data_IF_296500739458
#
_entry.id   IF_296500739458
#
_cell.length_a   1.000
_cell.length_b   1.000
_cell.length_c   1.000
_cell.angle_alpha   90.00
_cell.angle_beta   90.00
_cell.angle_gamma   90.00
#
_symmetry.space_group_name_H-M   'P 1'
#
loop_
_entity.id
_entity.type
_entity.pdbx_description
1 polymer ?
#
# COMPACT_ATOMS: atom_id res chain seq x y z
N UNK A 1 -7.77 -8.23 2.01
CA UNK A 1 -8.86 -7.70 1.34
C UNK A 1 -8.89 -5.81 2.14
N UNK A 2 -8.52 -5.21 1.77
CA UNK A 2 -8.39 -4.11 2.60
C UNK A 2 -9.80 -2.79 2.29
N UNK A 3 -10.38 -2.22 3.15
CA UNK A 3 -11.33 -1.10 2.70
C UNK A 3 -12.12 -0.31 3.81
N UNK A 4 -11.65 0.54 4.48
CA UNK A 4 -11.88 1.53 5.24
C UNK A 4 -12.84 2.79 5.03
N UNK A 5 -14.36 3.16 4.94
CA UNK A 5 -14.89 4.13 4.90
C UNK A 5 -15.10 4.70 6.09
N UNK A 6 -14.93 6.36 6.04
CA UNK A 6 -14.80 7.36 7.15
C UNK A 6 -15.55 8.08 6.99
N UNK A 7 -16.61 8.25 7.54
CA UNK A 7 -17.83 9.41 7.38
C UNK A 7 -17.72 10.61 8.27
N UNK A 8 -17.80 11.81 7.92
CA UNK A 8 -18.10 12.87 8.55
C UNK A 8 -18.25 13.73 7.74
N UNK A 9 -20.01 13.62 8.94
CA UNK A 9 -20.87 14.64 8.64
C UNK A 9 -21.49 14.08 7.14
N UNK A 10 -21.95 14.90 5.97
CA UNK A 10 -21.91 14.58 4.46
C UNK A 10 -21.21 14.15 3.70
N UNK A 11 -19.58 14.01 4.20
CA UNK A 11 -18.58 13.94 3.25
C UNK A 11 -18.20 12.16 3.41
N UNK A 12 -17.59 11.65 2.79
CA UNK A 12 -17.33 10.16 2.79
C UNK A 12 -15.75 10.19 2.05
N UNK A 13 -15.08 9.55 2.96
CA UNK A 13 -13.44 9.31 1.79
C UNK A 13 -13.31 7.85 2.52
N UNK A 14 -12.51 6.91 1.31
CA UNK A 14 -12.74 5.58 1.54
C UNK A 14 -10.86 5.29 1.41
N UNK A 15 -10.71 4.19 2.41
CA UNK A 15 -9.03 4.28 1.89
C UNK A 15 -8.68 2.77 1.97
N UNK A 16 -7.83 2.61 0.30
CA UNK A 16 -7.78 1.05 -0.25
C UNK A 16 -9.24 0.71 -0.73
N UNK A 17 -9.08 -0.22 -1.47
CA UNK A 17 -10.20 -0.98 -1.90
C UNK A 17 -9.87 -2.31 -2.42
N UNK A 18 -9.43 -3.28 -1.63
CA UNK A 18 -8.50 -4.66 -1.69
C UNK A 18 -9.13 -5.61 -2.85
N UNK A 19 -8.42 -6.61 -3.22
CA UNK A 19 -9.19 -7.95 -3.66
C UNK A 19 -8.61 -9.11 -2.88
N UNK A 20 -9.46 -10.27 -2.36
CA UNK A 20 -9.24 -11.61 -1.76
C UNK A 20 -9.16 -12.74 -3.51
N UNK A 21 -8.15 -13.37 -3.17
CA UNK A 21 -8.19 -14.10 -4.42
C UNK A 21 -9.11 -15.65 -3.74
N UNK A 22 -9.90 -16.75 -4.58
CA UNK A 22 -10.34 -17.75 -4.68
C UNK A 22 -9.67 -18.40 -3.63
N UNK A 23 -10.36 -19.12 -2.45
CA UNK A 23 -9.67 -20.78 -2.33
C UNK A 23 -10.27 -21.64 -2.47
N UNK A 24 -9.93 -22.60 -1.40
CA UNK A 24 -10.48 -24.23 -1.88
C UNK A 24 -12.18 -24.10 -1.79
N UNK A 25 -12.65 -23.12 -0.72
CA UNK A 25 -13.61 -22.86 -0.17
C UNK A 25 -14.81 -22.12 -1.14
N UNK A 26 -14.16 -21.42 -2.17
CA UNK A 26 -14.98 -21.15 -3.17
C UNK A 26 -14.82 -21.28 -4.54
N UNK A 27 -15.21 -22.36 -5.09
CA UNK A 27 -14.65 -23.24 -6.18
C UNK A 27 -15.76 -22.67 -7.13
N UNK A 28 -15.12 -22.15 -8.41
CA UNK A 28 -15.71 -21.28 -9.95
C UNK A 28 -15.82 -19.67 -9.34
N UNK A 29 -15.04 -18.95 -8.36
CA UNK A 29 -14.83 -17.41 -7.74
C UNK A 29 -13.40 -17.12 -8.21
N UNK A 30 -13.21 -16.18 -9.05
CA UNK A 30 -11.76 -15.99 -8.97
C UNK A 30 -11.14 -14.82 -8.42
N UNK A 31 -11.97 -13.95 -7.51
CA UNK A 31 -11.88 -13.06 -6.43
C UNK A 31 -12.70 -12.23 -5.46
N UNK A 32 -12.77 -12.32 -5.10
CA UNK A 32 -13.83 -11.34 -3.93
C UNK A 32 -13.27 -10.05 -2.97
N UNK A 33 -14.27 -9.68 -3.68
CA UNK A 33 -14.27 -7.89 -3.52
C UNK A 33 -14.92 -7.24 -2.11
N UNK A 34 -14.60 -6.18 -1.17
CA UNK A 34 -15.31 -5.35 -0.30
C UNK A 34 -17.03 -5.38 -1.00
N UNK A 35 -17.89 -5.80 0.24
CA UNK A 35 -19.17 -5.38 -0.08
C UNK A 35 -19.57 -3.57 -0.21
N UNK A 36 -19.73 -3.14 -1.11
CA UNK A 36 -20.21 -1.73 -1.28
C UNK A 36 -21.46 -1.13 -1.43
N UNK A 37 -22.18 -1.90 -1.19
CA UNK A 37 -23.44 -1.64 -0.92
C UNK A 37 -23.93 -0.21 0.07
N UNK A 38 -23.35 -0.05 1.15
CA UNK A 38 -23.31 1.06 2.14
C UNK A 38 -23.08 2.36 1.56
N UNK A 39 -22.00 2.32 0.35
CA UNK A 39 -21.28 3.09 -0.25
C UNK A 39 -22.62 3.36 -1.36
N UNK A 40 -22.77 2.56 -2.39
CA UNK A 40 -23.44 2.39 -3.11
C UNK A 40 -24.86 3.47 -3.31
N UNK A 41 -24.94 3.60 -1.82
CA UNK A 41 -26.98 4.20 -1.74
C UNK A 41 -26.21 5.91 -1.59
N UNK A 42 -24.71 6.06 -0.90
CA UNK A 42 -23.99 7.42 -1.01
C UNK A 42 -23.08 7.82 -1.52
N UNK A 43 -23.28 7.28 -2.70
CA UNK A 43 -21.79 7.76 -3.78
C UNK A 43 -22.22 9.28 -4.12
N UNK A 44 -22.95 9.96 -3.44
CA UNK A 44 -23.00 11.67 -3.75
C UNK A 44 -22.21 12.64 -2.30
N UNK A 45 -21.86 11.51 -1.35
CA UNK A 45 -21.54 11.84 -0.61
C UNK A 45 -19.95 11.91 -0.28
N UNK A 46 -19.80 10.56 -1.34
CA UNK A 46 -18.50 9.98 -1.69
C UNK A 46 -17.32 11.24 -2.33
N UNK A 47 -16.20 11.35 -1.43
CA UNK A 47 -15.46 12.37 -2.14
C UNK A 47 -14.28 12.22 -2.34
N UNK A 48 -13.21 11.20 -2.41
CA UNK A 48 -12.06 10.65 -2.33
C UNK A 48 -12.20 8.75 -2.18
N UNK A 49 -11.37 8.32 -2.76
CA UNK A 49 -10.66 7.08 -2.31
C UNK A 49 -8.89 7.28 -2.65
N UNK A 50 -8.46 7.19 -1.06
CA UNK A 50 -7.12 7.26 -1.10
C UNK A 50 -6.45 5.92 -0.88
N UNK A 51 -5.28 5.34 -1.55
CA UNK A 51 -4.58 4.21 -1.55
C UNK A 51 -3.39 4.26 -0.74
N UNK A 52 -2.84 3.41 0.20
CA UNK A 52 -2.33 3.36 1.02
C UNK A 52 -0.60 2.88 0.00
N UNK A 53 -1.08 1.79 -0.75
CA UNK A 53 0.09 1.24 -1.62
C UNK A 53 -0.01 0.36 -2.80
N UNK A 54 0.35 -0.20 -3.23
CA UNK A 54 0.28 -0.60 -4.72
C UNK A 54 -0.31 -2.64 -4.20
N UNK A 55 -0.25 -2.57 -3.22
CA UNK A 55 -0.72 -4.54 -3.44
C UNK A 55 -2.22 -4.53 -3.36
N UNK A 56 -2.56 -5.84 -4.12
CA UNK A 56 -3.71 -6.12 -4.61
C UNK A 56 -4.80 -6.53 -3.41
N UNK A 57 -4.36 -6.46 -2.33
CA UNK A 57 -5.26 -6.79 -1.20
C UNK A 57 -5.29 -5.21 -0.55
N UNK A 58 -4.96 -4.47 -1.36
CA UNK A 58 -5.31 -2.72 -1.33
C UNK A 58 -5.82 -2.23 -2.61
N UNK A 59 -4.97 -2.62 -3.53
CA UNK A 59 -5.77 -1.90 -4.94
C UNK A 59 -6.77 -2.74 -6.08
N UNK A 60 -6.65 -4.37 -5.78
CA UNK A 60 -6.96 -5.16 -6.71
C UNK A 60 -8.70 -5.48 -6.96
N UNK A 61 -9.36 -4.69 -5.80
CA UNK A 61 -10.97 -4.22 -5.99
C UNK A 61 -11.28 -3.10 -6.19
N UNK A 62 -10.15 -2.06 -6.76
CA UNK A 62 -10.37 -1.05 -7.20
C UNK A 62 -11.07 -0.34 -8.18
N UNK A 63 -11.16 -0.84 -9.55
CA UNK A 63 -11.44 -0.93 -10.80
C UNK A 63 -13.42 -0.80 -10.52
N UNK A 64 -13.48 -1.84 -9.98
CA UNK A 64 -14.82 -2.79 -9.78
C UNK A 64 -15.31 -1.42 -8.83
N UNK A 65 -14.91 -1.40 -7.78
CA UNK A 65 -15.46 -0.38 -6.63
C UNK A 65 -15.49 0.92 -6.89
N UNK A 66 -14.72 1.69 -7.91
CA UNK A 66 -14.82 2.69 -8.07
C UNK A 66 -16.42 2.65 -9.00
N UNK A 67 -16.58 1.62 -9.74
CA UNK A 67 -17.92 2.02 -10.90
C UNK A 67 -18.83 1.55 -10.11
N UNK A 68 -19.32 1.54 -9.13
CA UNK A 68 -20.20 1.11 -8.18
C UNK A 68 -20.75 2.48 -7.71
N UNK A 69 -19.48 3.06 -7.22
CA UNK A 69 -19.80 4.09 -5.88
C UNK A 69 -19.77 4.98 -6.70
N UNK A 70 -19.53 6.01 -8.35
CA UNK A 70 -19.68 7.27 -8.56
C UNK A 70 -18.27 7.78 -9.29
N UNK A 71 -17.56 6.37 -9.32
CA UNK A 71 -16.02 6.62 -9.99
C UNK A 71 -15.29 8.04 -9.26
N UNK A 72 -15.42 8.51 -7.75
CA UNK A 72 -15.09 9.61 -7.06
C UNK A 72 -13.60 9.35 -7.59
N UNK A 73 -12.71 10.99 -7.34
CA UNK A 73 -11.06 10.69 -7.61
C UNK A 73 -10.33 9.83 -6.53
N UNK A 74 -9.65 9.40 -7.57
CA UNK A 74 -8.32 8.28 -6.41
C UNK A 74 -6.86 9.07 -5.95
N UNK A 75 -6.32 8.99 -5.02
CA UNK A 75 -5.34 9.67 -4.78
C UNK A 75 -4.09 8.84 -4.08
N UNK A 76 -2.69 8.57 -4.91
CA UNK A 76 -2.29 7.79 -4.21
C UNK A 76 -0.80 8.46 -5.00
N UNK A 77 0.72 7.68 -4.40
CA UNK A 77 1.72 7.56 -4.66
C UNK A 77 1.85 7.00 -6.66
N UNK A 78 2.62 7.92 -6.92
CA UNK A 78 3.27 7.68 -8.06
C UNK A 78 3.23 6.03 -8.70
N UNK A 79 3.94 5.28 -7.68
CA UNK A 79 4.20 4.25 -8.02
C UNK A 79 3.00 3.15 -8.39
N UNK A 80 2.14 3.46 -6.86
CA UNK A 80 1.00 3.28 -6.69
C UNK A 80 -0.48 3.18 -7.81
N UNK A 81 0.00 4.48 -8.49
CA UNK A 81 -0.76 5.24 -9.59
C UNK A 81 -0.46 4.36 -10.51
N UNK A 82 0.97 3.94 -11.08
CA UNK A 82 1.33 3.32 -12.35
C UNK A 82 0.35 1.57 -12.09
N UNK A 83 0.62 0.91 -10.94
CA UNK A 83 0.03 -0.02 -10.82
C UNK A 83 -1.92 -0.37 -10.76
N UNK A 84 -2.24 0.80 -10.10
CA UNK A 84 -3.90 1.31 -10.27
C UNK A 84 -3.98 1.34 -11.63
N UNK A 85 -3.22 2.11 -12.88
CA UNK A 85 -3.58 2.12 -14.16
C UNK A 85 -3.13 0.71 -14.42
N UNK A 86 -2.46 0.07 -14.88
CA UNK A 86 -1.55 -1.33 -14.92
C UNK A 86 -2.71 -2.48 -14.53
N UNK A 87 -4.02 -2.11 -13.04
CA UNK A 87 -5.05 -3.01 -13.03
C UNK A 87 -6.06 -2.33 -13.88
N UNK A 88 -6.58 -1.41 -13.90
CA UNK A 88 -7.27 -0.51 -14.76
C UNK A 88 -7.69 -1.18 -15.94
N UNK A 89 -6.31 -1.44 -16.83
CA UNK A 89 -6.35 -2.39 -17.68
C UNK A 89 -6.80 -3.36 -18.23
N UNK A 90 -7.17 -3.82 -17.06
CA UNK A 90 -7.44 -5.34 -17.30
C UNK A 90 -9.18 -5.58 -16.93
N UNK A 91 -9.81 -4.27 -17.28
CA UNK A 91 -11.10 -3.77 -16.95
C UNK A 91 -11.38 -2.92 -17.82
N UNK A 92 -11.14 -2.96 -19.42
CA UNK A 92 -10.97 -1.86 -20.38
C UNK A 92 -12.83 -1.45 -20.41
N UNK A 93 -13.35 -2.14 -20.04
CA UNK A 93 -15.23 -2.09 -19.60
C UNK A 93 -15.60 -0.86 -18.89
N UNK A 94 -15.14 -0.86 -17.52
CA UNK A 94 -15.16 0.21 -16.94
C UNK A 94 -14.99 1.27 -17.23
N UNK A 95 -15.43 2.70 -16.42
CA UNK A 95 -15.23 3.86 -16.11
C UNK A 95 -13.45 4.24 -16.10
N UNK A 96 -13.02 5.01 -16.65
CA UNK A 96 -11.35 5.34 -16.58
C UNK A 96 -11.30 5.61 -15.29
N UNK A 97 -10.52 5.73 -14.97
CA UNK A 97 -9.65 6.22 -13.17
C UNK A 97 -9.17 7.43 -13.39
N UNK A 98 -9.67 7.97 -12.79
CA UNK A 98 -9.69 9.50 -12.08
C UNK A 98 -8.28 10.03 -11.15
N UNK A 99 -7.22 9.02 -11.33
CA UNK A 99 -5.88 8.76 -10.90
C UNK A 99 -5.34 10.73 -10.47
N UNK A 100 -4.82 10.69 -9.21
CA UNK A 100 -4.13 11.94 -8.84
C UNK A 100 -2.91 11.54 -8.03
N UNK A 101 -1.97 11.58 -8.47
CA UNK A 101 -0.48 11.45 -7.66
C UNK A 101 -0.67 12.35 -6.10
N UNK A 102 -0.09 12.30 -5.35
CA UNK A 102 0.32 12.96 -4.23
C UNK A 102 1.50 12.88 -3.89
N UNK A 103 2.02 13.86 -2.90
CA UNK A 103 3.86 13.98 -2.66
C UNK A 103 3.24 13.00 -0.71
N UNK A 104 4.38 12.44 -0.07
CA UNK A 104 4.27 12.68 1.01
C UNK A 104 4.23 13.61 1.92
N UNK A 105 4.03 13.77 2.99
CA UNK A 105 3.33 15.37 3.66
C UNK A 105 2.88 16.55 3.03
N UNK A 106 2.26 15.69 1.55
CA UNK A 106 1.04 16.68 1.41
C UNK A 106 -0.49 16.74 1.66
N UNK A 107 -0.86 17.71 2.47
CA UNK A 107 -2.27 17.90 2.57
C UNK A 107 -3.16 18.54 1.72
N UNK A 108 -4.72 17.68 1.61
CA UNK A 108 -5.67 17.39 0.41
C UNK A 108 -6.53 18.26 1.20
N UNK A 109 -7.45 18.81 0.23
CA UNK A 109 -9.31 18.32 0.95
C UNK A 109 -10.13 17.39 0.01
N UNK A 110 -10.76 16.87 0.99
CA UNK A 110 -11.64 15.67 0.40
C UNK A 110 -13.33 16.45 0.74
N UNK A 111 -14.26 17.24 -0.11
CA UNK A 111 -15.18 17.79 0.73
C UNK A 111 -14.73 18.59 2.29
N UNK A 112 -15.04 18.61 2.92
CA UNK A 112 -14.23 19.14 4.09
C UNK A 112 -13.82 18.40 5.22
N UNK A 113 -13.44 17.32 4.53
CA UNK A 113 -12.24 16.64 5.25
C UNK A 113 -11.36 16.62 5.06
N UNK A 114 -10.20 16.79 5.74
CA UNK A 114 -8.61 17.58 5.70
C UNK A 114 -7.85 16.23 5.97
N UNK A 115 -7.12 15.80 4.98
CA UNK A 115 -6.20 14.58 4.94
C UNK A 115 -4.91 15.09 4.77
N UNK A 116 -3.95 14.49 5.58
CA UNK A 116 -2.54 14.55 5.30
C UNK A 116 -1.92 13.04 5.04
N UNK A 117 -0.77 13.27 4.48
CA UNK A 117 0.28 11.84 4.21
C UNK A 117 1.41 11.98 4.36
N UNK A 118 1.80 10.63 5.09
CA UNK A 118 2.75 10.32 5.42
C UNK A 118 3.99 9.58 4.74
N UNK A 119 5.45 9.62 4.71
CA UNK A 119 6.47 8.27 4.29
C UNK A 119 5.97 7.07 5.07
N UNK A 120 5.79 5.83 4.75
CA UNK A 120 6.02 4.86 5.55
C UNK A 120 6.54 3.64 5.00
N UNK A 121 7.31 2.63 5.57
CA UNK A 121 8.30 2.10 4.78
C UNK A 121 7.76 0.72 5.05
N UNK A 122 7.58 -0.10 3.84
CA UNK A 122 7.40 -1.32 3.35
C UNK A 122 7.68 -2.17 2.29
N UNK A 123 7.74 -3.11 2.06
CA UNK A 123 8.00 -3.92 1.15
C UNK A 123 7.88 -3.32 -0.21
N UNK A 124 7.02 -2.71 -0.74
CA UNK A 124 7.17 -1.92 -1.99
C UNK A 124 7.12 -0.41 -1.71
N UNK A 125 7.74 0.22 -2.62
CA UNK A 125 7.83 1.52 -2.47
C UNK A 125 7.00 2.71 -2.79
N UNK A 126 6.78 3.63 -1.99
CA UNK A 126 5.78 4.93 -2.31
C UNK A 126 4.81 4.55 -1.84
N UNK A 127 5.34 3.39 -0.19
CA UNK A 127 3.76 3.40 0.51
C UNK A 127 3.45 4.52 1.78
N UNK A 128 2.43 4.73 1.62
CA UNK A 128 2.40 6.01 2.55
C UNK A 128 1.31 5.44 4.02
N UNK A 129 0.80 6.46 4.85
CA UNK A 129 -0.49 6.40 6.12
C UNK A 129 -1.17 7.50 5.43
N UNK A 130 -2.27 7.21 6.10
CA UNK A 130 -3.27 8.33 5.88
C UNK A 130 -3.37 9.03 7.21
N UNK A 131 -3.68 10.60 7.68
CA UNK A 131 -4.29 10.73 8.73
C UNK A 131 -5.25 11.50 8.25
N UNK A 132 -6.45 11.64 8.95
CA UNK A 132 -7.20 12.18 8.91
C UNK A 132 -8.02 13.44 10.06
N UNK A 133 -7.90 14.55 9.93
CA UNK A 133 -7.65 15.43 10.97
C UNK A 133 -9.85 15.26 11.14
N UNK A 134 -9.79 15.44 12.48
CA UNK A 134 -11.38 15.92 13.01
C UNK A 134 -10.92 16.45 14.11
N UNK A 135 -12.27 17.64 14.53
CA UNK A 135 -12.72 18.22 15.72
C UNK A 135 -12.04 17.30 16.53
N UNK A 136 -12.18 15.85 16.87
CA UNK A 136 -11.85 15.37 18.38
C UNK A 136 -10.09 14.38 18.37
N UNK A 137 -10.10 15.03 17.35
CA UNK A 137 -8.10 14.34 16.86
C UNK A 137 -8.34 13.36 15.93
N UNK A 138 -7.12 12.86 15.61
CA UNK A 138 -6.92 12.44 14.39
C UNK A 138 -6.91 10.98 14.35
N UNK A 139 -7.58 10.62 13.72
CA UNK A 139 -7.37 8.91 12.50
C UNK A 139 -6.54 8.58 11.53
N UNK A 140 -5.31 7.49 12.40
CA UNK A 140 -4.43 7.32 11.79
C UNK A 140 -4.29 6.33 11.43
N UNK A 141 -4.36 5.53 9.69
CA UNK A 141 -4.01 4.75 9.20
C UNK A 141 -2.69 5.13 8.55
N UNK A 142 -1.85 3.37 9.10
CA UNK A 142 -0.06 3.61 7.99
C UNK A 142 -0.32 2.56 7.26
N UNK A 143 -1.66 2.19 6.55
CA UNK A 143 -1.58 1.10 5.53
C UNK A 143 -0.71 0.17 6.55
N UNK A 144 -0.06 -1.13 5.31
CA UNK A 144 0.68 -1.96 5.81
C UNK A 144 1.89 -1.32 6.17
N UNK A 145 2.93 -1.31 7.23
CA UNK A 145 3.94 -1.08 7.50
C UNK A 145 5.12 -2.26 8.20
N UNK A 146 6.36 -1.48 7.94
CA UNK A 146 7.61 -2.29 9.12
C UNK A 146 8.55 -1.12 9.50
N UNK A 147 8.60 -0.91 10.77
CA UNK A 147 9.64 0.07 11.38
C UNK A 147 11.07 -0.63 10.29
N UNK A 148 11.71 0.05 10.13
CA UNK A 148 13.06 0.02 9.46
C UNK A 148 14.21 0.66 11.06
N UNK A 149 14.69 -0.79 11.63
CA UNK A 149 15.51 -0.63 12.87
C UNK A 149 16.65 -1.78 12.23
N UNK A 150 17.89 -1.52 13.46
CA UNK A 150 18.74 -2.31 13.85
C UNK A 150 19.16 -2.48 15.26
N UNK A 151 18.81 -3.35 15.69
CA UNK A 151 18.87 -4.38 17.53
C UNK A 151 17.71 -3.32 18.16
N UNK A 152 16.79 -3.18 17.52
CA UNK A 152 15.48 -2.92 17.99
C UNK A 152 15.38 -1.07 18.10
N UNK A 153 16.45 -0.26 17.73
CA UNK A 153 16.61 0.90 17.30
C UNK A 153 15.71 1.40 16.16
N UNK A 154 15.24 2.35 15.76
CA UNK A 154 14.58 2.69 14.80
C UNK A 154 15.74 3.58 13.82
N UNK A 155 15.61 3.69 13.16
CA UNK A 155 16.31 4.78 12.10
C UNK A 155 15.73 6.07 12.06
N UNK A 156 16.68 7.22 11.95
CA UNK A 156 16.68 8.32 12.60
C UNK A 156 15.06 8.90 10.97
N UNK A 157 15.37 8.02 9.95
CA UNK A 157 14.58 8.67 8.99
C UNK A 157 12.75 8.10 9.56
N UNK A 158 12.86 6.90 10.14
CA UNK A 158 11.54 6.55 10.73
C UNK A 158 11.10 7.30 11.87
N UNK A 159 12.19 7.75 12.76
CA UNK A 159 11.89 8.50 13.96
C UNK A 159 11.79 9.52 13.14
N UNK A 160 12.29 10.61 12.53
CA UNK A 160 11.90 12.06 11.75
C UNK A 160 10.38 11.81 11.49
N UNK A 161 9.99 10.72 10.87
CA UNK A 161 8.48 10.40 10.00
C UNK A 161 7.11 10.30 11.38
N UNK A 162 7.75 9.54 12.38
CA UNK A 162 6.71 9.64 13.35
C UNK A 162 6.49 10.57 14.27
N UNK A 163 7.65 11.64 14.63
CA UNK A 163 7.67 12.68 15.68
C UNK A 163 6.55 13.49 15.25
N UNK A 164 6.02 13.55 13.95
CA UNK A 164 4.62 14.22 14.12
C UNK A 164 3.43 13.94 14.90
N UNK A 165 3.50 12.71 15.08
CA UNK A 165 2.64 12.58 16.20
C UNK A 165 3.04 12.60 17.64
N UNK A 166 4.26 13.12 17.88
CA UNK A 166 4.53 13.21 19.65
C UNK A 166 3.57 14.15 20.51
N UNK A 167 3.14 15.23 19.45
CA UNK A 167 2.12 16.23 20.45
C UNK A 167 0.24 15.95 19.27
N UNK A 168 0.17 15.11 18.70
CA UNK A 168 -0.80 14.74 18.18
C UNK A 168 -1.68 14.29 19.00
N UNK A 169 -3.25 14.85 19.70
CA UNK A 169 -4.34 14.00 19.53
C UNK A 169 -4.74 13.06 18.77
N UNK A 170 -4.10 11.67 19.10
CA UNK A 170 -4.90 10.34 18.17
C UNK A 170 -6.35 10.28 18.54
N UNK A 171 -7.21 10.00 17.95
CA UNK A 171 -8.14 9.72 18.23
C UNK A 171 -8.71 8.49 18.08
N UNK A 172 -7.83 7.45 16.85
CA UNK A 172 -8.23 6.36 16.65
C UNK A 172 -6.81 6.23 15.53
N UNK A 173 -6.00 5.04 16.25
CA UNK A 173 -5.20 3.96 15.60
C UNK A 173 -5.52 2.64 14.65
N UNK A 174 -5.49 2.71 13.49
CA UNK A 174 -6.19 1.99 12.65
C UNK A 174 -4.27 0.93 12.10
N UNK A 175 -3.92 0.43 12.74
CA UNK A 175 -2.63 -0.49 12.75
C UNK A 175 -2.86 -1.61 12.16
N UNK A 176 -1.77 -2.36 11.00
CA UNK A 176 -1.25 -3.53 10.44
C UNK A 176 -1.17 -4.00 12.05
N UNK A 177 -1.95 -5.67 11.73
CA UNK A 177 -1.10 -6.65 13.18
C UNK A 177 -1.23 -7.60 12.10
N UNK A 178 -0.48 -8.08 10.81
CA UNK A 178 -0.18 -9.30 10.26
C UNK A 178 0.65 -10.00 11.03
N UNK A 179 1.37 -9.34 11.84
CA UNK A 179 2.95 -10.38 12.53
C UNK A 179 2.47 -10.29 13.86
N UNK A 180 1.45 -9.84 14.61
CA UNK A 180 1.46 -9.16 16.09
C UNK A 180 1.41 -10.83 16.62
N UNK A 181 1.49 -12.06 16.74
CA UNK A 181 2.01 -13.04 16.88
C UNK A 181 3.40 -13.61 17.35
N UNK A 182 4.29 -13.06 16.46
CA UNK A 182 5.65 -13.34 15.76
C UNK A 182 6.26 -12.05 16.79
N UNK A 183 6.95 -12.59 17.79
CA UNK A 183 7.79 -11.93 18.90
C UNK A 183 9.09 -11.24 18.13
N UNK A 184 9.18 -10.23 19.27
CA UNK A 184 10.86 -9.28 17.99
C UNK A 184 10.50 -8.45 17.34
N UNK A 185 11.57 -8.19 16.80
CA UNK A 185 10.80 -7.09 15.42
C UNK A 185 11.60 -7.88 14.17
N UNK A 186 10.78 -7.41 13.17
CA UNK A 186 10.80 -7.82 11.92
C UNK A 186 12.64 -7.31 11.26
N UNK A 187 13.02 -8.38 10.30
CA UNK A 187 14.27 -8.53 9.69
C UNK A 187 14.52 -7.51 9.22
N UNK A 188 15.13 -6.51 9.71
CA UNK A 188 15.72 -5.15 8.98
C UNK A 188 16.19 -5.56 7.41
N UNK A 189 15.93 -4.83 6.20
CA UNK A 189 15.79 -5.13 4.65
C UNK A 189 17.49 -4.95 4.67
N UNK A 190 18.48 -4.83 5.29
CA UNK A 190 20.12 -4.71 5.09
C UNK A 190 20.10 -5.55 5.49
N UNK A 191 20.23 -6.75 6.04
CA UNK A 191 20.14 -7.99 6.60
C UNK A 191 19.60 -9.11 5.31
N UNK A 192 18.50 -8.88 5.06
CA UNK A 192 17.93 -9.35 4.06
C UNK A 192 18.80 -9.16 2.16
N UNK A 193 18.95 -7.54 2.15
CA UNK A 193 20.03 -7.84 1.46
C UNK A 193 21.31 -8.64 1.07
N UNK A 194 21.80 -8.32 2.33
CA UNK A 194 23.37 -9.27 2.31
C UNK A 194 23.06 -10.76 2.62
N UNK A 195 22.05 -11.19 2.83
CA UNK A 195 21.56 -12.88 3.27
C UNK A 195 21.79 -13.22 1.22
N UNK A 196 20.88 -12.12 0.52
CA UNK A 196 20.55 -12.79 -0.62
C UNK A 196 22.13 -12.43 -1.64
N UNK A 197 22.47 -11.66 -1.22
CA UNK A 197 24.16 -11.21 -2.13
C UNK A 197 25.46 -12.35 -1.12
N UNK A 198 25.45 -12.40 -0.26
CA UNK A 198 26.40 -13.91 0.06
C UNK A 198 25.75 -15.37 -0.36
N UNK A 199 24.38 -15.69 -0.45
CA UNK A 199 23.66 -16.91 -1.09
C UNK A 199 24.11 -16.72 -3.05
N UNK A 200 23.92 -15.43 -3.59
CA UNK A 200 24.14 -15.54 -5.09
C UNK A 200 26.05 -15.26 -5.89
N UNK A 201 25.85 -14.80 -4.54
CA UNK A 201 28.13 -14.85 -4.49
C UNK A 201 28.51 -16.65 -4.48
N UNK A 202 27.97 -16.95 -3.63
CA UNK A 202 28.75 -18.69 -3.36
C UNK A 202 27.82 -19.69 -4.45
N UNK A 203 26.92 -19.48 -5.56
CA UNK A 203 26.07 -20.17 -6.28
C UNK A 203 27.09 -20.31 -7.83
N UNK A 204 27.26 -20.99 -8.22
CA UNK A 204 28.38 -21.49 -9.33
C UNK A 204 27.59 -21.23 -10.59
N UNK A 205 26.58 -22.02 -10.78
CA UNK A 205 26.01 -22.48 -11.50
C UNK A 205 24.36 -21.20 -12.02
N UNK A 206 23.43 -22.00 -12.58
CA UNK A 206 22.48 -21.18 -12.96
C UNK A 206 21.57 -20.70 -11.02
N UNK A 207 20.97 -19.54 -11.30
CA UNK A 207 20.02 -19.31 -10.55
C UNK A 207 18.63 -19.03 -10.65
N UNK A 208 17.84 -19.68 -10.06
CA UNK A 208 16.40 -19.29 -9.82
C UNK A 208 15.84 -18.28 -9.06
N UNK A 209 15.33 -17.04 -8.95
CA UNK A 209 15.14 -16.45 -7.89
C UNK A 209 13.31 -16.12 -8.25
N UNK A 210 12.32 -17.15 -6.99
CA UNK A 210 11.44 -16.32 -7.66
C UNK A 210 10.84 -15.23 -6.18
N UNK A 211 10.12 -14.22 -6.81
CA UNK A 211 9.50 -13.08 -6.12
C UNK A 211 8.59 -12.38 -6.11
N UNK A 212 7.90 -11.42 -5.55
CA UNK A 212 6.34 -10.90 -5.48
C UNK A 212 7.28 -10.07 -6.54
N UNK A 213 6.54 -9.98 -7.94
CA UNK A 213 6.99 -8.60 -8.70
C UNK A 213 7.06 -7.08 -8.00
N UNK A 214 5.93 -6.62 -6.62
CA UNK A 214 6.17 -5.82 -5.91
C UNK A 214 7.46 -5.86 -5.03
N UNK A 215 7.97 -6.51 -5.13
CA UNK A 215 9.26 -6.21 -4.23
C UNK A 215 10.59 -5.31 -5.03
N UNK A 216 10.04 -4.51 -5.68
CA UNK A 216 10.92 -3.81 -6.27
C UNK A 216 12.63 -3.60 -6.27
N UNK A 217 12.67 -3.27 -4.60
CA UNK A 217 13.87 -3.03 -3.82
C UNK A 217 14.36 -4.31 -4.41
N UNK A 218 14.13 -5.01 -3.80
CA UNK A 218 14.93 -6.89 -3.87
C UNK A 218 15.21 -6.90 -5.25
N UNK A 219 14.34 -6.88 -6.11
CA UNK A 219 14.74 -7.33 -7.60
C UNK A 219 16.01 -6.34 -8.35
N UNK A 220 15.76 -4.87 -8.02
CA UNK A 220 16.47 -4.03 -8.21
C UNK A 220 17.99 -4.71 -7.28
N UNK A 221 18.15 -5.05 -6.05
CA UNK A 221 19.31 -5.67 -5.60
C UNK A 221 19.95 -6.44 -6.12
N UNK A 222 19.25 -8.01 -6.26
CA UNK A 222 19.84 -8.69 -7.14
C UNK A 222 20.18 -8.25 -8.83
N UNK A 223 19.11 -7.53 -9.48
CA UNK A 223 20.39 -7.26 -10.86
C UNK A 223 21.38 -6.20 -10.48
N UNK A 224 21.94 -5.89 -9.27
CA UNK A 224 23.11 -4.79 -9.34
C UNK A 224 24.09 -6.29 -8.96
N UNK A 225 23.64 -7.13 -8.19
CA UNK A 225 24.32 -8.50 -7.68
C UNK A 225 25.05 -9.19 -8.52
N UNK A 226 23.71 -8.98 -10.01
CA UNK A 226 24.42 -9.98 -11.16
C UNK A 226 25.23 -9.07 -12.42
N UNK A 227 25.11 -8.04 -12.22
CA UNK A 227 25.94 -6.71 -13.34
C UNK A 227 27.52 -7.03 -12.80
N UNK A 228 27.65 -6.57 -10.84
CA UNK A 228 28.56 -6.84 -10.44
C UNK A 228 29.31 -7.98 -10.76
N UNK A 229 28.59 -9.35 -10.84
CA UNK A 229 29.17 -10.84 -11.27
C UNK A 229 29.41 -11.03 -12.52
N UNK A 230 29.19 -10.21 -13.37
CA UNK A 230 28.61 -10.83 -14.67
C UNK A 230 28.05 -11.61 -15.33
N UNK A 231 27.11 -12.04 -14.29
CA UNK A 231 25.95 -12.89 -14.85
C UNK A 231 25.22 -11.95 -15.69
N UNK A 232 24.11 -13.04 -16.78
CA UNK A 232 22.97 -12.68 -17.52
C UNK A 232 21.69 -12.77 -16.84
N UNK A 233 21.12 -11.68 -16.87
CA UNK A 233 19.60 -12.00 -16.01
C UNK A 233 18.69 -12.00 -17.39
N UNK A 234 17.66 -12.67 -16.71
CA UNK A 234 16.26 -13.06 -17.49
C UNK A 234 15.45 -12.39 -16.77
N UNK A 235 14.42 -11.98 -16.31
CA UNK A 235 13.03 -11.58 -16.08
C UNK A 235 11.86 -12.27 -17.05
N UNK A 236 11.05 -12.83 -16.32
CA UNK A 236 9.80 -13.17 -16.11
C UNK A 236 8.85 -13.71 -15.56
N UNK A 237 7.69 -12.95 -16.46
CA UNK A 237 6.38 -12.65 -15.51
C UNK A 237 5.38 -11.62 -15.95
#
# INVERSE_FOLDING_TARGET
>A
KNMTAIEIDDDIIIIDAGMHFSNEETPGIDYVIPNTRYLEERKDKIRAMLITHGHLDHIGGVPLVLSRIGNPPVYSRNLSVLMLKKRQSEFPHLPALNAITVEKNETIMCGKIKVRFWGVTHTIPDSMGIIVETEHGWIVNPGDYKLDQFDGIVSDEEEKEYSKFDDAKVLLLMTDSTNIENEGFALPEINVHQGLENLIRRIKGRILIAAFASHITRLIRVIQIAEELKKKVVLEG
#
